data_IF_589868517238
#
_entry.id   IF_589868517238
#
_cell.length_a   1.000
_cell.length_b   1.000
_cell.length_c   1.000
_cell.angle_alpha   90.00
_cell.angle_beta   90.00
_cell.angle_gamma   90.00
#
_symmetry.space_group_name_H-M   'P 1'
#
loop_
_entity.id
_entity.type
_entity.pdbx_description
1 polymer ?
#
# COMPACT_ATOMS: atom_id res chain seq x y z
N UNK A 1 -42.68 4.25 -7.55
CA UNK A 1 -41.78 3.34 -8.27
C UNK A 1 -41.08 2.84 -6.83
N UNK A 2 -41.07 1.22 -7.02
CA UNK A 2 -40.16 0.80 -6.01
C UNK A 2 -38.87 0.75 -6.20
N UNK A 3 -37.74 1.47 -6.05
CA UNK A 3 -36.45 1.26 -6.10
C UNK A 3 -35.83 -0.28 -6.00
N UNK A 4 -35.60 -0.54 -6.96
CA UNK A 4 -34.99 -1.80 -6.73
C UNK A 4 -33.69 -2.21 -6.08
N UNK A 5 -33.47 -2.32 -4.63
CA UNK A 5 -32.01 -2.21 -3.97
C UNK A 5 -31.27 -3.67 -4.86
N UNK A 6 -29.82 -3.32 -5.31
CA UNK A 6 -29.31 -4.14 -5.94
C UNK A 6 -27.97 -4.10 -4.60
N UNK A 7 -27.59 -5.54 -4.22
CA UNK A 7 -26.38 -5.38 -3.90
C UNK A 7 -25.50 -5.51 -4.21
N UNK A 8 -24.36 -4.67 -3.28
CA UNK A 8 -22.71 -4.48 -3.86
C UNK A 8 -21.80 -5.16 -3.32
N UNK A 9 -21.15 -6.15 -4.21
CA UNK A 9 -20.20 -6.71 -3.45
C UNK A 9 -18.78 -6.90 -3.16
N UNK A 10 -17.93 -7.39 -2.16
CA UNK A 10 -16.49 -6.62 -2.11
C UNK A 10 -16.10 -8.41 -1.89
N UNK A 11 -15.19 -8.66 -3.08
CA UNK A 11 -14.57 -9.85 -2.70
C UNK A 11 -13.11 -9.77 -2.50
N UNK A 12 -12.77 -10.86 -1.51
CA UNK A 12 -11.77 -10.79 -0.96
C UNK A 12 -11.07 -12.21 -0.85
N UNK A 13 -9.64 -12.29 -1.56
CA UNK A 13 -8.76 -13.80 -1.72
C UNK A 13 -8.32 -13.78 -0.38
N UNK A 14 -8.32 -15.23 0.14
CA UNK A 14 -8.00 -15.63 1.34
C UNK A 14 -6.54 -15.53 1.67
N UNK A 15 -5.92 -15.62 0.58
CA UNK A 15 -4.16 -15.04 0.98
C UNK A 15 -4.17 -13.97 0.64
N UNK A 16 -4.78 -12.56 1.02
CA UNK A 16 -4.48 -11.68 1.29
C UNK A 16 -4.95 -11.27 2.80
N UNK A 17 -5.43 -12.41 3.23
CA UNK A 17 -5.66 -12.02 4.84
C UNK A 17 -4.66 -12.85 5.36
N UNK A 18 -3.93 -13.35 5.15
CA UNK A 18 -2.72 -14.34 5.24
C UNK A 18 -1.58 -13.63 6.15
N UNK A 19 -1.14 -13.73 6.98
CA UNK A 19 0.06 -12.89 7.94
C UNK A 19 1.19 -13.44 7.14
N UNK A 20 2.54 -12.24 6.88
CA UNK A 20 3.11 -12.78 6.71
C UNK A 20 4.07 -11.13 6.77
N UNK A 21 5.66 -11.32 6.44
CA UNK A 21 6.15 -9.93 6.58
C UNK A 21 6.48 -9.27 5.07
N UNK A 22 5.85 -8.35 4.66
CA UNK A 22 5.14 -8.40 3.40
C UNK A 22 5.27 -6.58 2.97
N UNK A 23 5.71 -6.61 1.73
CA UNK A 23 5.64 -5.17 0.89
C UNK A 23 4.14 -5.25 0.00
N UNK A 24 3.35 -4.30 0.56
CA UNK A 24 2.62 -3.92 -0.29
C UNK A 24 1.99 -2.81 -0.96
N UNK A 25 1.33 -2.73 -2.64
CA UNK A 25 1.11 -1.74 -3.16
C UNK A 25 -0.20 -1.63 -3.20
N UNK A 26 -0.78 -0.43 -3.09
CA UNK A 26 -1.84 -0.15 -3.30
C UNK A 26 -2.03 1.23 -4.36
N UNK A 27 -3.14 0.82 -4.93
CA UNK A 27 -3.20 1.65 -6.24
C UNK A 27 -4.50 2.36 -6.32
N UNK A 28 -4.75 3.70 -5.83
CA UNK A 28 -6.07 4.21 -6.36
C UNK A 28 -5.98 4.63 -7.35
N UNK A 29 -7.16 4.17 -8.28
CA UNK A 29 -7.77 4.74 -9.76
C UNK A 29 -8.74 5.76 -9.58
N UNK A 30 -8.72 6.96 -10.08
CA UNK A 30 -9.00 7.99 -9.82
C UNK A 30 -9.33 9.54 -10.90
N UNK A 31 -10.09 9.59 -11.78
CA UNK A 31 -10.48 9.89 -13.04
C UNK A 31 -9.15 9.38 -14.44
N UNK A 32 -8.64 9.72 -14.73
CA UNK A 32 -7.44 9.40 -15.72
C UNK A 32 -6.11 8.85 -14.99
N UNK A 33 -6.11 9.06 -13.54
CA UNK A 33 -4.75 9.04 -12.86
C UNK A 33 -4.81 7.88 -12.09
N UNK A 34 -3.58 7.80 -11.22
CA UNK A 34 -3.48 6.25 -11.11
C UNK A 34 -1.95 7.15 -9.69
N UNK A 35 -2.90 6.67 -8.41
CA UNK A 35 -2.23 7.36 -7.44
C UNK A 35 -1.30 5.93 -6.50
N UNK A 36 -0.31 5.93 -6.06
CA UNK A 36 0.36 4.48 -5.75
C UNK A 36 0.75 5.01 -3.74
N UNK A 37 0.68 3.91 -3.66
CA UNK A 37 1.16 3.50 -1.76
C UNK A 37 1.66 2.71 -1.54
N UNK A 38 2.88 2.54 -1.58
CA UNK A 38 3.76 1.37 -0.56
C UNK A 38 3.68 1.23 0.53
N UNK A 39 3.66 0.11 0.98
CA UNK A 39 3.72 0.02 2.76
C UNK A 39 4.18 -1.05 2.77
N UNK A 40 4.44 -1.43 4.10
CA UNK A 40 5.04 -2.65 4.78
C UNK A 40 4.28 -3.80 5.81
N UNK A 41 4.42 -4.87 6.01
CA UNK A 41 3.39 -5.69 7.23
C UNK A 41 4.52 -6.13 8.34
N UNK A 42 4.29 -5.73 9.67
CA UNK A 42 5.31 -5.53 10.71
C UNK A 42 5.32 -4.52 11.58
N UNK A 43 4.76 -4.99 12.94
CA UNK A 43 4.68 -3.84 13.84
C UNK A 43 6.03 -3.40 14.81
N UNK A 44 5.89 -2.12 15.29
CA UNK A 44 7.20 -1.60 15.82
C UNK A 44 6.67 -2.13 17.47
N UNK A 45 5.80 -2.20 17.42
CA UNK A 45 5.25 -2.38 19.18
C UNK A 45 4.73 -3.79 19.23
N UNK A 46 4.40 -4.73 18.63
CA UNK A 46 3.47 -5.50 19.03
C UNK A 46 4.79 -6.66 18.03
N UNK A 47 5.05 -8.05 18.47
CA UNK A 47 5.31 -9.28 17.69
C UNK A 47 4.55 -9.61 16.73
N UNK A 48 4.30 -9.23 15.36
CA UNK A 48 3.55 -9.22 14.24
C UNK A 48 3.76 -8.50 13.22
N UNK A 49 3.36 -9.60 12.08
CA UNK A 49 3.37 -9.53 10.92
C UNK A 49 2.02 -9.59 10.30
N UNK A 50 1.22 -8.66 10.62
CA UNK A 50 -0.43 -8.47 10.24
C UNK A 50 -0.53 -8.76 8.76
N UNK A 51 -1.95 -9.10 8.45
CA UNK A 51 -2.30 -9.19 7.10
C UNK A 51 -1.80 -8.01 6.59
N UNK A 52 -1.61 -7.80 4.80
CA UNK A 52 -1.73 -6.61 3.87
C UNK A 52 -3.37 -5.93 4.28
N UNK A 53 -4.27 -7.15 4.08
CA UNK A 53 -5.61 -6.31 4.17
C UNK A 53 -6.02 -5.72 5.21
N UNK A 54 -5.49 -6.34 6.46
CA UNK A 54 -5.80 -5.64 8.16
C UNK A 54 -4.74 -4.21 7.81
N UNK A 55 -3.70 -4.20 7.38
CA UNK A 55 -2.79 -2.74 7.31
C UNK A 55 -3.81 -2.07 6.76
N UNK A 56 -4.26 -2.31 5.42
CA UNK A 56 -5.13 -1.39 4.18
C UNK A 56 -5.97 -0.92 5.07
N UNK A 57 -7.07 -1.72 5.41
CA UNK A 57 -8.39 -1.27 6.08
C UNK A 57 -7.75 -0.40 7.47
N UNK A 58 -7.10 -0.17 7.75
CA UNK A 58 -6.12 0.66 8.86
C UNK A 58 -6.01 1.74 8.16
N UNK A 59 -5.38 1.91 6.52
CA UNK A 59 -4.98 2.81 6.10
C UNK A 59 -6.34 3.84 5.33
N UNK A 60 -7.29 2.99 5.23
CA UNK A 60 -8.74 3.84 4.53
C UNK A 60 -9.91 3.66 5.85
N UNK A 61 -9.11 3.87 7.41
CA UNK A 61 -10.12 4.05 8.34
C UNK A 61 -9.89 5.59 8.30
N UNK A 62 -11.10 6.50 8.86
CA UNK A 62 -11.05 7.36 9.49
C UNK A 62 -10.94 8.34 10.51
N UNK A 63 -10.28 7.14 11.51
CA UNK A 63 -9.42 7.52 12.65
C UNK A 63 -8.45 8.43 13.39
N UNK A 64 -9.24 9.77 13.58
CA UNK A 64 -8.79 10.62 13.44
C UNK A 64 -7.24 10.76 14.03
N UNK A 65 -5.59 11.46 13.14
CA UNK A 65 -5.00 11.17 13.96
C UNK A 65 -3.93 9.94 14.14
N UNK A 66 -3.66 9.32 12.72
CA UNK A 66 -3.01 8.15 12.77
C UNK A 66 -1.93 8.32 11.93
N UNK A 67 -0.67 8.28 11.79
CA UNK A 67 0.31 7.93 10.59
C UNK A 67 -0.33 6.63 9.98
N UNK A 68 -1.97 5.92 10.49
CA UNK A 68 -2.10 5.25 9.19
C UNK A 68 -3.10 5.61 8.16
N UNK A 69 -3.07 7.13 8.38
CA UNK A 69 -4.39 7.44 7.22
C UNK A 69 -3.50 8.28 6.03
N UNK A 70 -2.37 8.20 5.17
CA UNK A 70 -1.63 8.38 4.54
C UNK A 70 -2.39 8.54 3.37
N UNK A 71 -2.90 7.03 3.03
CA UNK A 71 -3.91 7.24 1.92
C UNK A 71 -4.73 8.38 1.49
N UNK A 72 -5.86 8.72 2.46
CA UNK A 72 -6.25 9.28 2.58
C UNK A 72 -6.23 10.97 2.75
N UNK A 73 -5.02 11.14 3.41
CA UNK A 73 -4.39 12.47 3.72
C UNK A 73 -3.81 12.77 2.14
N UNK A 74 -2.78 11.79 1.30
CA UNK A 74 -2.11 12.34 0.25
C UNK A 74 -3.23 12.06 -0.90
N UNK A 75 -4.40 11.62 -0.59
CA UNK A 75 -5.43 12.44 -1.97
C UNK A 75 -6.18 13.27 -1.83
N UNK A 76 -6.37 13.87 -0.41
CA UNK A 76 -6.64 15.00 -0.21
C UNK A 76 -6.02 16.26 -0.17
N UNK A 77 -4.69 16.53 -0.28
CA UNK A 77 -3.58 16.87 -0.24
C UNK A 77 -3.25 17.14 -1.96
N UNK A 78 -3.22 16.15 -2.83
CA UNK A 78 -3.26 16.45 -4.04
C UNK A 78 -4.92 16.41 -5.04
N UNK A 79 -5.48 16.83 -4.25
CA UNK A 79 -6.88 17.10 -5.00
C UNK A 79 -7.35 18.51 -4.60
N UNK A 80 -6.12 19.08 -3.31
CA UNK A 80 -6.98 20.34 -2.95
C UNK A 80 -7.72 20.27 -1.78
N UNK A 81 -8.20 19.73 -1.47
CA UNK A 81 -9.14 18.78 -0.08
C UNK A 81 -8.53 19.24 1.64
N UNK A 82 -9.14 19.96 2.11
CA UNK A 82 -9.13 19.42 3.24
C UNK A 82 -9.52 17.45 3.89
N UNK A 83 -8.76 17.27 4.43
CA UNK A 83 -9.31 16.03 5.15
C UNK A 83 -10.39 15.84 5.89
N UNK A 84 -10.48 17.50 6.71
CA UNK A 84 -12.19 17.54 7.65
C UNK A 84 -13.01 17.78 6.38
N UNK A 85 -13.26 17.47 5.42
CA UNK A 85 -14.40 17.92 4.42
C UNK A 85 -14.64 16.47 4.17
N UNK A 86 -15.28 15.64 4.74
CA UNK A 86 -16.16 13.97 4.67
C UNK A 86 -16.61 13.35 3.41
N UNK A 87 -17.67 14.78 3.16
CA UNK A 87 -18.17 14.76 1.60
C UNK A 87 -16.96 14.50 0.57
N UNK A 88 -16.53 15.60 0.62
CA UNK A 88 -15.68 15.44 -0.64
C UNK A 88 -14.61 14.13 -0.43
N UNK A 89 -14.37 13.66 0.18
CA UNK A 89 -13.45 12.73 0.19
C UNK A 89 -13.99 10.98 0.02
N UNK A 90 -15.65 11.11 0.64
CA UNK A 90 -16.26 9.79 0.00
C UNK A 90 -16.73 10.30 -1.15
N UNK A 91 -16.79 10.92 -1.71
CA UNK A 91 -16.82 11.41 -3.45
C UNK A 91 -15.98 10.96 -3.70
N UNK A 92 -14.59 11.36 -3.53
CA UNK A 92 -13.32 10.73 -4.34
C UNK A 92 -13.22 9.72 -4.39
N UNK A 93 -13.27 8.36 -3.05
CA UNK A 93 -13.40 7.28 -2.74
C UNK A 93 -14.75 6.85 -3.22
N UNK A 94 -15.69 7.24 -3.53
CA UNK A 94 -16.78 6.69 -4.66
C UNK A 94 -16.43 6.59 -5.84
N UNK A 95 -15.61 7.36 -6.55
CA UNK A 95 -15.32 7.65 -8.05
C UNK A 95 -14.11 6.73 -8.52
N UNK A 96 -13.46 6.70 -7.36
CA UNK A 96 -12.05 5.50 -6.97
C UNK A 96 -12.28 4.04 -6.90
N UNK A 97 -11.42 3.61 -8.03
CA UNK A 97 -11.06 2.14 -7.99
C UNK A 97 -9.82 1.80 -6.75
N UNK A 98 -9.85 1.21 -6.14
CA UNK A 98 -8.75 0.28 -5.27
C UNK A 98 -8.33 -1.02 -5.18
N UNK A 99 -7.36 -0.99 -5.64
CA UNK A 99 -6.51 -2.06 -5.55
C UNK A 99 -5.44 -2.49 -4.80
N UNK A 100 -5.39 -3.48 -4.06
CA UNK A 100 -4.18 -3.73 -3.38
C UNK A 100 -3.39 -4.98 -3.88
N UNK A 101 -2.22 -5.11 -3.77
CA UNK A 101 -0.87 -6.00 -4.03
C UNK A 101 -0.13 -6.14 -2.80
N UNK A 102 0.23 -7.99 -2.44
CA UNK A 102 0.94 -8.20 -1.88
C UNK A 102 1.91 -8.90 -2.09
N UNK A 103 3.56 -8.85 -1.97
CA UNK A 103 4.26 -9.25 -1.91
C UNK A 103 4.90 -9.95 -0.75
N UNK A 104 4.69 -10.98 -0.04
CA UNK A 104 5.18 -11.30 1.01
C UNK A 104 6.70 -11.81 0.84
N UNK A 105 7.42 -11.67 2.01
CA UNK A 105 9.14 -11.77 1.22
C UNK A 105 9.33 -12.55 2.44
N UNK A 106 8.73 -12.85 3.79
CA UNK A 106 9.00 -13.47 4.98
C UNK A 106 7.87 -14.24 5.44
N UNK A 107 7.42 -15.39 5.57
CA UNK A 107 6.62 -16.28 6.27
C UNK A 107 6.32 -15.88 7.51
N UNK A 108 5.25 -15.85 8.65
CA UNK A 108 5.07 -15.60 9.99
C UNK A 108 3.55 -16.85 10.20
N UNK A 109 4.57 -17.38 11.10
CA UNK A 109 3.29 -18.45 12.14
C UNK A 109 3.06 -18.11 13.48
N UNK A 110 1.97 -17.63 13.94
CA UNK A 110 1.89 -17.63 15.51
C UNK A 110 2.15 -18.82 16.33
N UNK A 111 2.19 -19.98 15.66
CA UNK A 111 2.69 -21.02 16.40
C UNK A 111 4.14 -21.22 16.72
N UNK A 112 5.26 -20.72 15.83
CA UNK A 112 6.77 -20.70 16.23
C UNK A 112 6.95 -20.25 17.56
N UNK A 113 8.19 -20.61 17.92
CA UNK A 113 9.28 -20.16 19.00
C UNK A 113 9.45 -18.59 18.19
N UNK A 114 9.96 -18.81 17.30
CA UNK A 114 11.04 -17.37 16.42
C UNK A 114 9.85 -16.72 16.05
N UNK A 115 8.14 -16.69 15.57
CA UNK A 115 7.52 -15.31 15.86
C UNK A 115 7.39 -14.69 16.65
N UNK A 116 7.58 -15.44 17.85
CA UNK A 116 7.43 -15.14 19.87
C UNK A 116 8.98 -14.45 19.85
N UNK A 117 9.87 -14.27 18.91
CA UNK A 117 11.31 -13.98 19.13
C UNK A 117 11.40 -12.37 18.73
N UNK A 118 11.49 -11.33 19.63
CA UNK A 118 11.55 -10.08 19.33
C UNK A 118 12.61 -9.49 17.93
N UNK A 119 13.83 -10.31 18.26
CA UNK A 119 15.07 -9.90 17.51
C UNK A 119 15.09 -10.41 16.14
N UNK A 120 14.32 -11.30 15.84
CA UNK A 120 14.02 -11.92 15.03
C UNK A 120 12.91 -11.38 14.36
N UNK A 121 12.05 -11.13 14.76
CA UNK A 121 11.04 -9.92 14.67
C UNK A 121 11.45 -8.67 13.68
N UNK A 122 12.44 -8.12 14.46
CA UNK A 122 13.21 -7.10 14.44
C UNK A 122 13.29 -7.37 12.99
N UNK A 123 14.73 -8.16 12.72
CA UNK A 123 15.16 -8.19 11.50
C UNK A 123 14.70 -8.40 10.38
N UNK A 124 13.35 -9.18 10.50
CA UNK A 124 12.33 -9.54 9.51
C UNK A 124 11.63 -8.10 8.88
N UNK A 125 11.22 -7.68 10.03
CA UNK A 125 10.39 -6.37 9.78
C UNK A 125 11.88 -5.07 9.24
N UNK A 126 12.96 -5.21 9.61
CA UNK A 126 14.54 -4.45 8.80
C UNK A 126 14.05 -4.42 7.50
N UNK A 127 13.92 -5.77 6.96
CA UNK A 127 14.42 -6.48 5.92
C UNK A 127 13.40 -5.92 4.79
N UNK A 128 11.69 -5.99 5.39
CA UNK A 128 10.85 -5.78 4.32
C UNK A 128 10.73 -4.29 4.25
N UNK A 129 11.31 -3.33 5.64
CA UNK A 129 11.13 -1.96 5.63
C UNK A 129 12.22 -1.07 4.50
N UNK A 130 13.78 -1.91 4.34
CA UNK A 130 14.48 -1.36 3.18
C UNK A 130 13.82 -1.80 2.10
N UNK A 131 13.16 -3.20 1.52
CA UNK A 131 12.67 -3.39 0.45
C UNK A 131 11.60 -2.08 0.01
N UNK A 132 10.73 -1.59 1.16
CA UNK A 132 9.41 -0.88 0.64
C UNK A 132 9.95 0.53 0.91
N UNK A 133 11.02 1.05 1.40
CA UNK A 133 11.82 2.19 1.04
C UNK A 133 12.49 2.41 -0.55
N UNK A 134 13.17 1.25 -0.69
CA UNK A 134 14.15 1.26 -2.21
C UNK A 134 12.76 0.95 -3.38
N UNK A 135 11.47 -0.14 -2.82
CA UNK A 135 10.21 0.45 -4.25
C UNK A 135 9.89 1.72 -4.24
N UNK A 136 9.49 2.40 -3.27
CA UNK A 136 8.82 3.87 -3.01
C UNK A 136 10.21 4.47 -3.58
N UNK A 137 10.90 4.61 -3.98
CA UNK A 137 12.62 5.07 -4.26
C UNK A 137 12.41 5.03 -5.82
N UNK A 138 12.77 3.78 -6.07
CA UNK A 138 12.46 3.86 -7.54
C UNK A 138 11.25 3.93 -8.21
N UNK A 139 10.21 3.90 -7.25
CA UNK A 139 8.44 4.57 -8.10
C UNK A 139 8.81 5.98 -8.37
N UNK A 140 9.00 6.51 -7.14
CA UNK A 140 9.72 8.17 -7.76
C UNK A 140 10.71 8.58 -8.70
N UNK A 141 11.34 7.88 -9.15
CA UNK A 141 12.36 7.99 -10.05
C UNK A 141 11.71 7.93 -11.68
N UNK A 142 10.46 6.96 -11.70
CA UNK A 142 9.70 6.60 -12.92
C UNK A 142 8.35 7.19 -13.18
N UNK A 143 8.53 8.65 -12.57
CA UNK A 143 7.21 9.38 -12.73
C UNK A 143 6.75 10.10 -13.78
N UNK A 144 6.20 8.79 -14.43
CA UNK A 144 5.45 9.28 -15.69
C UNK A 144 3.81 9.61 -15.37
N UNK A 145 3.26 10.30 -15.09
CA UNK A 145 1.90 10.90 -15.05
C UNK A 145 1.34 9.70 -13.39
N UNK A 146 2.04 9.78 -12.46
CA UNK A 146 1.63 8.76 -11.24
C UNK A 146 2.33 9.54 -10.07
N UNK A 147 1.23 9.34 -9.31
CA UNK A 147 1.01 10.31 -7.82
C UNK A 147 1.73 8.89 -6.58
N UNK A 148 2.55 9.89 -5.81
CA UNK A 148 3.27 9.41 -4.62
C UNK A 148 2.57 9.32 -3.42
N UNK A 149 1.47 8.69 -2.75
CA UNK A 149 0.64 9.10 -1.48
C UNK A 149 1.80 8.95 -0.43
N UNK A 150 2.98 8.17 -0.08
CA UNK A 150 4.00 8.15 1.12
C UNK A 150 4.12 9.19 1.47
N UNK A 151 3.85 9.69 2.51
CA UNK A 151 4.14 10.76 2.95
C UNK A 151 6.10 10.84 3.70
N UNK A 152 6.95 11.87 2.89
CA UNK A 152 8.03 12.14 3.23
C UNK A 152 8.90 11.16 2.47
N UNK A 153 8.33 10.91 1.18
CA UNK A 153 8.89 9.76 0.03
C UNK A 153 10.28 10.45 -0.35
N UNK A 154 10.06 11.81 -0.62
CA UNK A 154 11.16 12.79 -1.06
C UNK A 154 12.99 12.91 -0.13
N UNK A 155 12.69 11.85 0.98
CA UNK A 155 13.71 11.94 2.06
C UNK A 155 14.14 10.78 2.20
N UNK A 156 13.63 9.68 1.20
CA UNK A 156 14.31 8.75 1.36
C UNK A 156 16.02 8.61 0.34
N UNK A 157 16.68 8.04 0.79
CA UNK A 157 18.37 7.99 0.58
C UNK A 157 18.27 7.59 -0.90
N UNK A 158 19.07 7.76 -1.90
CA UNK A 158 19.12 7.56 -3.05
C UNK A 158 19.91 5.89 -3.02
N UNK A 159 20.71 5.52 -2.54
CA UNK A 159 21.50 4.31 -2.13
C UNK A 159 20.64 3.20 -1.31
N UNK A 160 19.65 3.49 -1.16
CA UNK A 160 18.62 2.19 -0.92
C UNK A 160 18.04 1.19 -1.84
N UNK A 161 18.08 1.87 -3.28
CA UNK A 161 18.02 1.06 -4.58
C UNK A 161 19.00 0.31 -4.69
N UNK A 162 20.18 0.67 -5.03
CA UNK A 162 21.36 0.20 -5.41
C UNK A 162 22.59 -0.60 -4.26
N UNK A 163 21.68 -1.20 -2.99
CA UNK A 163 21.85 -1.67 -2.44
C UNK A 163 21.09 -3.24 -2.60
N UNK A 164 20.06 -3.20 -2.84
CA UNK A 164 19.00 -4.25 -3.11
C UNK A 164 18.82 -4.41 -5.22
N UNK A 165 19.83 -4.46 -5.95
CA UNK A 165 19.73 -4.25 -7.29
C UNK A 165 19.72 -5.86 -7.47
N UNK A 166 20.13 -6.46 -6.55
CA UNK A 166 20.55 -8.17 -7.04
C UNK A 166 19.12 -8.26 -6.37
N UNK A 167 18.41 -8.27 -5.17
CA UNK A 167 16.93 -8.67 -4.32
C UNK A 167 16.30 -8.98 -4.99
N UNK A 168 15.85 -10.46 -4.91
CA UNK A 168 14.92 -10.93 -6.42
C UNK A 168 13.12 -10.47 -5.74
N UNK A 169 13.04 -10.35 -4.77
CA UNK A 169 11.75 -9.73 -4.64
C UNK A 169 11.55 -8.11 -5.08
N UNK A 170 12.86 -7.40 -4.43
CA UNK A 170 12.34 -5.84 -5.14
C UNK A 170 12.51 -6.25 -6.78
N UNK A 171 13.26 -6.84 -7.43
CA UNK A 171 13.15 -7.15 -8.60
C UNK A 171 11.86 -6.94 -8.95
N UNK A 172 11.07 -8.06 -8.31
CA UNK A 172 9.60 -8.50 -8.60
C UNK A 172 8.66 -7.49 -8.65
N UNK A 173 8.66 -6.87 -7.18
CA UNK A 173 8.33 -5.95 -7.10
C UNK A 173 8.69 -4.47 -8.18
N UNK A 174 9.29 -3.84 -8.17
CA UNK A 174 10.07 -3.01 -9.07
C UNK A 174 9.29 -3.34 -11.04
N UNK A 175 9.47 -4.89 -11.38
CA UNK A 175 9.05 -5.23 -12.31
C UNK A 175 7.37 -5.02 -12.75
N UNK A 176 6.55 -5.63 -11.52
CA UNK A 176 5.34 -5.85 -11.16
C UNK A 176 4.70 -3.69 -11.15
N UNK A 177 5.56 -2.98 -10.44
CA UNK A 177 5.57 -1.60 -10.61
C UNK A 177 5.48 -1.17 -12.07
N UNK A 178 6.51 -1.01 -12.63
CA UNK A 178 6.68 -0.99 -14.35
C UNK A 178 5.30 -1.48 -15.27
N UNK A 179 4.73 -2.57 -15.05
CA UNK A 179 3.82 -3.17 -15.37
C UNK A 179 1.84 -2.01 -15.47
N UNK A 180 2.38 -1.86 -14.14
CA UNK A 180 1.25 -0.60 -13.78
C UNK A 180 0.82 0.53 -13.92
N UNK A 181 2.39 0.87 -13.95
CA UNK A 181 3.20 2.31 -14.72
C UNK A 181 2.10 2.54 -16.44
N UNK A 182 2.53 1.53 -16.77
CA UNK A 182 2.17 0.75 -18.50
C UNK A 182 1.26 0.59 -18.60
N UNK A 183 0.26 0.01 -17.91
CA UNK A 183 -1.06 -0.19 -18.19
C UNK A 183 -1.84 0.58 -18.21
N UNK A 184 -3.27 0.47 -19.13
CA UNK A 184 -4.24 1.17 -19.01
C UNK A 184 -4.68 1.93 -17.64
N UNK A 185 -5.53 2.64 -17.57
CA UNK A 185 -6.65 2.92 -16.50
C UNK A 185 -7.66 1.95 -16.47
N UNK A 186 -8.26 1.20 -15.61
CA UNK A 186 -9.73 0.34 -15.83
C UNK A 186 -10.73 1.25 -15.75
N UNK A 187 -10.72 2.80 -15.63
CA UNK A 187 -11.83 3.73 -15.27
C UNK A 187 -11.64 4.15 -16.89
N UNK A 188 -10.98 3.94 -17.64
CA UNK A 188 -10.90 5.02 -19.04
C UNK A 188 -11.64 3.48 -20.42
N UNK A 189 -11.74 2.50 -19.50
CA UNK A 189 -12.33 1.34 -20.55
C UNK A 189 -14.13 1.25 -20.34
N UNK A 190 -14.87 2.12 -19.42
CA UNK A 190 -16.23 2.03 -19.12
C UNK A 190 -16.55 3.32 -19.31
#
# INVERSE_FOLDING_TARGET
>A
MKETIKPISIEIKGKTLESAYSVYIVVVYYGSKKYFYIGQTGDTKAISARSPFYRISAHLSYYAKSSQNQIFEGMADLLGKTYSDRESMENILKESTIQIHSFPVIAFSYKTKEANDLDTHHNHRKIVLKIEKAAIKWLAKHKKEHFILNKNYNKIPQNCVDVLSEDSHFIQITQFLQKLIDSENPLETK
#
